data_IF_110112612810
#
_entry.id   IF_110112612810
#
_cell.length_a   1.000
_cell.length_b   1.000
_cell.length_c   1.000
_cell.angle_alpha   90.00
_cell.angle_beta   90.00
_cell.angle_gamma   90.00
#
_symmetry.space_group_name_H-M   'P 1'
#
loop_
_entity.id
_entity.type
_entity.pdbx_description
1 polymer ?
#
# COMPACT_ATOMS: atom_id res chain seq x y z
N UNK A 1 -24.10 15.91 62.20
CA UNK A 1 -24.18 17.12 61.48
C UNK A 1 -23.20 16.92 60.26
N UNK A 2 -23.33 17.01 58.86
CA UNK A 2 -22.52 17.26 57.69
C UNK A 2 -21.41 16.03 57.37
N UNK A 3 -20.83 16.02 56.50
CA UNK A 3 -21.57 16.15 54.66
C UNK A 3 -20.81 15.23 53.91
N UNK A 4 -22.19 14.21 53.01
CA UNK A 4 -21.67 13.31 51.79
C UNK A 4 -20.96 14.65 50.80
N UNK A 5 -19.24 13.36 50.70
CA UNK A 5 -18.96 13.83 49.48
C UNK A 5 -18.84 12.73 48.40
N UNK A 6 -19.64 13.29 47.32
CA UNK A 6 -20.22 12.76 46.25
C UNK A 6 -18.59 12.79 45.21
N UNK A 7 -18.53 11.93 44.85
CA UNK A 7 -17.32 11.60 43.50
C UNK A 7 -17.81 10.44 42.45
N UNK A 8 -18.25 10.51 41.98
CA UNK A 8 -18.54 10.49 40.25
C UNK A 8 -17.88 9.06 40.27
N UNK A 9 -18.70 8.06 39.54
CA UNK A 9 -17.98 7.36 38.90
C UNK A 9 -17.21 6.94 37.67
N UNK A 10 -15.93 6.58 37.55
CA UNK A 10 -15.34 7.12 36.62
C UNK A 10 -15.55 5.38 35.99
N UNK A 11 -16.31 5.31 35.01
CA UNK A 11 -16.32 4.02 33.77
C UNK A 11 -15.14 4.27 32.71
N UNK A 12 -14.26 4.24 33.35
CA UNK A 12 -12.93 3.64 32.20
C UNK A 12 -13.67 2.18 31.73
N UNK A 13 -13.87 2.68 30.39
CA UNK A 13 -13.74 1.34 29.54
C UNK A 13 -12.69 0.98 28.93
N UNK A 14 -12.66 -0.64 30.50
CA UNK A 14 -10.82 -0.79 29.61
C UNK A 14 -11.42 -1.70 27.86
N UNK A 15 -11.00 -0.92 26.91
CA UNK A 15 -10.47 -1.40 26.08
C UNK A 15 -9.66 -2.68 25.72
N UNK A 16 -9.85 -3.53 24.99
CA UNK A 16 -9.48 -4.83 25.01
C UNK A 16 -8.02 -4.59 24.57
N UNK A 17 -7.04 -5.37 24.99
CA UNK A 17 -5.62 -5.22 24.10
C UNK A 17 -5.92 -5.98 23.22
N UNK A 18 -5.84 -5.06 21.47
CA UNK A 18 -6.22 -5.77 20.19
C UNK A 18 -4.52 -6.31 20.05
N UNK A 19 -5.02 -7.82 20.08
CA UNK A 19 -4.08 -8.79 19.44
C UNK A 19 -3.34 -8.31 18.56
N UNK A 20 -1.59 -8.58 18.62
CA UNK A 20 -0.47 -8.12 17.65
C UNK A 20 -0.08 -9.26 16.98
N UNK A 21 -0.60 -9.78 15.56
CA UNK A 21 -0.04 -10.62 15.05
C UNK A 21 1.41 -10.45 15.11
N UNK A 22 1.99 -10.87 15.01
CA UNK A 22 3.88 -10.36 15.42
C UNK A 22 3.86 -10.68 13.58
N UNK A 23 4.67 -9.25 13.04
CA UNK A 23 4.96 -9.54 11.76
C UNK A 23 5.60 -10.18 11.08
N UNK A 24 5.93 -11.30 10.73
CA UNK A 24 6.00 -12.72 10.41
C UNK A 24 7.20 -12.45 8.41
N UNK A 25 8.02 -12.18 8.25
CA UNK A 25 8.36 -12.06 6.91
C UNK A 25 7.71 -12.95 6.38
N UNK A 26 6.93 -13.05 5.38
CA UNK A 26 6.72 -14.59 4.50
C UNK A 26 7.56 -14.48 3.23
N UNK A 27 8.67 -14.70 3.88
CA UNK A 27 9.54 -15.35 2.81
C UNK A 27 8.30 -16.86 1.46
N UNK A 28 7.91 -15.28 1.03
CA UNK A 28 7.28 -16.36 -0.35
C UNK A 28 8.24 -17.25 -1.04
N UNK A 29 8.45 -18.94 -1.08
CA UNK A 29 8.53 -19.46 -1.76
C UNK A 29 8.27 -18.83 -3.06
N UNK A 30 9.36 -19.38 -4.17
CA UNK A 30 9.37 -19.07 -5.61
C UNK A 30 8.66 -20.43 -5.75
N UNK A 31 7.42 -20.11 -5.68
CA UNK A 31 6.58 -21.14 -6.44
C UNK A 31 5.58 -20.06 -7.61
N UNK A 32 6.00 -20.58 -8.76
CA UNK A 32 5.42 -20.01 -10.03
C UNK A 32 4.17 -19.38 -10.04
N UNK A 33 4.61 -18.09 -9.59
CA UNK A 33 2.90 -17.21 -9.49
C UNK A 33 2.11 -16.82 -10.67
N UNK A 34 0.83 -17.53 -10.76
CA UNK A 34 0.39 -17.21 -12.12
C UNK A 34 0.61 -16.19 -12.63
N UNK A 35 1.15 -16.04 -14.23
CA UNK A 35 1.50 -14.64 -14.74
C UNK A 35 0.76 -13.24 -13.74
N UNK A 36 1.35 -12.73 -12.83
CA UNK A 36 0.24 -11.56 -11.90
C UNK A 36 0.25 -11.00 -13.03
N UNK A 37 -1.12 -10.30 -13.30
CA UNK A 37 -1.95 -9.56 -14.09
C UNK A 37 -1.32 -8.27 -14.26
N UNK A 38 -1.71 -8.02 -15.34
CA UNK A 38 -0.96 -6.59 -15.60
C UNK A 38 -1.28 -5.40 -14.56
N UNK A 39 -2.75 -5.48 -14.38
CA UNK A 39 -3.45 -4.57 -13.31
C UNK A 39 -2.80 -4.44 -11.96
N UNK A 40 -2.54 -6.47 -11.28
CA UNK A 40 -1.46 -6.42 -9.85
C UNK A 40 0.32 -5.57 -10.25
N UNK A 41 0.61 -6.16 -11.04
CA UNK A 41 2.14 -5.24 -11.07
C UNK A 41 1.87 -4.40 -11.07
N UNK A 42 1.00 -3.05 -11.65
CA UNK A 42 0.94 -1.87 -11.97
C UNK A 42 0.38 -1.26 -10.42
N UNK A 43 -0.46 -1.68 -9.76
CA UNK A 43 -0.74 -1.32 -8.25
C UNK A 43 0.78 -1.33 -7.45
N UNK A 44 1.42 -3.06 -7.27
CA UNK A 44 2.71 -3.20 -6.58
C UNK A 44 3.65 -2.08 -7.43
N UNK A 45 3.72 -1.42 -8.31
CA UNK A 45 4.77 -0.19 -8.53
C UNK A 45 4.20 0.93 -7.92
N UNK A 46 2.82 1.06 -7.98
CA UNK A 46 2.63 2.39 -7.44
C UNK A 46 2.65 2.58 -5.84
N UNK A 47 2.21 0.92 -5.13
CA UNK A 47 2.47 1.24 -3.71
C UNK A 47 3.99 1.52 -3.48
N UNK A 48 5.26 0.93 -4.16
CA UNK A 48 6.79 1.10 -3.98
C UNK A 48 6.74 2.38 -4.38
N UNK A 49 6.07 3.26 -5.38
CA UNK A 49 6.64 4.61 -5.62
C UNK A 49 6.34 5.43 -4.07
N UNK A 50 4.96 4.50 -3.89
CA UNK A 50 4.35 6.09 -2.78
C UNK A 50 5.59 5.89 -1.13
N UNK A 51 6.44 4.32 -1.37
CA UNK A 51 6.95 4.31 0.13
C UNK A 51 8.29 5.10 -0.58
N UNK A 52 9.01 5.27 -1.77
CA UNK A 52 9.97 5.57 -1.60
C UNK A 52 9.79 7.53 -1.81
N UNK A 53 8.84 7.81 -2.19
CA UNK A 53 8.42 9.40 -2.23
C UNK A 53 8.50 9.55 -0.60
N UNK A 54 7.87 9.30 -0.22
CA UNK A 54 7.78 9.53 1.39
C UNK A 54 8.98 10.46 1.94
N UNK A 55 10.04 9.56 1.87
CA UNK A 55 11.55 10.58 2.02
C UNK A 55 11.59 11.48 1.44
N UNK A 56 11.45 12.21 0.55
CA UNK A 56 11.68 12.97 -0.29
C UNK A 56 11.13 14.12 0.32
N UNK A 57 9.86 14.55 1.09
CA UNK A 57 9.22 15.39 1.79
C UNK A 57 9.86 15.66 3.10
N UNK A 58 10.60 14.78 3.54
CA UNK A 58 11.73 14.77 4.90
C UNK A 58 12.77 14.89 4.86
N UNK A 59 13.79 15.63 3.21
CA UNK A 59 14.68 16.03 3.16
C UNK A 59 15.59 14.95 2.82
N UNK A 60 15.47 13.94 3.46
CA UNK A 60 16.51 12.49 3.93
C UNK A 60 16.83 11.60 2.57
N UNK A 61 17.54 11.43 2.31
CA UNK A 61 18.10 10.49 1.27
C UNK A 61 17.24 10.82 -0.19
N UNK A 62 17.16 12.18 -0.75
CA UNK A 62 16.75 11.87 -1.48
C UNK A 62 17.76 12.05 -2.99
N UNK A 63 18.74 12.13 -2.89
CA UNK A 63 19.41 12.04 -3.67
C UNK A 63 19.77 10.03 -4.18
N UNK A 64 19.77 9.44 -2.92
CA UNK A 64 19.58 7.89 -2.90
C UNK A 64 18.51 6.98 -3.80
N UNK A 65 17.68 7.59 -3.43
CA UNK A 65 15.96 7.40 -3.52
C UNK A 65 15.66 7.90 -5.11
N UNK A 66 16.40 8.98 -5.41
CA UNK A 66 15.75 9.88 -6.73
C UNK A 66 15.66 8.71 -8.39
N UNK A 67 16.78 7.67 -8.39
CA UNK A 67 17.13 6.98 -9.58
C UNK A 67 16.21 6.01 -9.10
N UNK A 68 15.54 5.50 -8.39
CA UNK A 68 14.58 4.47 -8.22
C UNK A 68 13.05 5.06 -8.26
N UNK A 69 12.91 6.19 -7.82
CA UNK A 69 11.66 6.46 -7.88
C UNK A 69 11.64 6.75 -10.01
N UNK A 70 12.71 7.42 -10.26
CA UNK A 70 12.63 7.91 -11.35
C UNK A 70 12.25 6.42 -12.72
N UNK A 71 13.06 5.27 -12.43
CA UNK A 71 13.25 3.82 -12.82
C UNK A 71 11.37 3.24 -12.90
N UNK A 72 10.93 3.53 -11.43
CA UNK A 72 9.53 2.98 -11.21
C UNK A 72 8.60 3.58 -11.99
N UNK A 73 8.59 4.97 -11.74
CA UNK A 73 7.84 6.31 -12.90
C UNK A 73 7.64 5.31 -14.24
N UNK A 74 8.89 5.04 -14.80
CA UNK A 74 9.00 4.67 -16.33
C UNK A 74 8.37 3.60 -16.41
N UNK A 75 8.45 2.54 -15.61
CA UNK A 75 8.09 1.55 -15.13
C UNK A 75 6.61 1.19 -15.36
N UNK A 76 6.26 1.92 -14.51
CA UNK A 76 4.31 2.36 -14.23
C UNK A 76 4.00 2.75 -16.02
N UNK A 77 4.54 3.85 -16.21
CA UNK A 77 3.92 4.48 -17.28
C UNK A 77 4.04 3.41 -18.93
N UNK A 78 5.16 2.87 -18.46
CA UNK A 78 5.08 1.57 -19.50
C UNK A 78 3.55 0.31 -19.36
N UNK A 79 3.66 0.12 -17.98
CA UNK A 79 2.42 -0.52 -18.17
C UNK A 79 0.85 -0.11 -18.41
N UNK A 80 1.03 1.00 -17.78
CA UNK A 80 -0.50 2.15 -18.24
C UNK A 80 -0.39 1.96 -19.28
N UNK A 81 0.19 2.07 -20.54
CA UNK A 81 0.23 2.57 -22.06
C UNK A 81 -0.15 0.56 -22.34
N UNK A 82 0.31 -0.54 -21.88
CA UNK A 82 0.43 -1.81 -22.13
C UNK A 82 -1.41 -2.11 -21.76
N UNK A 83 -1.41 -1.52 -20.52
CA UNK A 83 -3.25 -2.05 -19.96
C UNK A 83 -3.83 -1.40 -20.95
N UNK A 84 -3.54 0.10 -21.19
CA UNK A 84 -5.10 1.16 -22.43
C UNK A 84 -5.48 -0.03 -23.55
N UNK A 85 -4.01 -0.46 -24.31
CA UNK A 85 -4.33 -1.04 -25.76
C UNK A 85 -4.86 -2.75 -25.26
N UNK A 86 -4.29 -3.34 -24.06
CA UNK A 86 -5.00 -4.57 -23.95
C UNK A 86 -6.52 -4.06 -23.47
N UNK A 87 -7.07 -3.07 -23.26
CA UNK A 87 -8.49 -2.92 -22.51
C UNK A 87 -9.05 -2.14 -23.77
N UNK A 88 -8.68 -1.27 -25.01
CA UNK A 88 -9.49 -0.71 -26.22
C UNK A 88 -9.34 -2.33 -26.98
N UNK A 89 -8.43 -3.43 -27.34
CA UNK A 89 -8.43 -4.43 -27.83
C UNK A 89 -9.80 -5.60 -27.66
N UNK A 90 -9.50 -5.42 -25.95
CA UNK A 90 -10.87 -6.14 -25.08
C UNK A 90 -12.67 -5.54 -25.38
N UNK A 91 -12.42 -4.22 -25.67
CA UNK A 91 -13.37 -3.64 -25.64
C UNK A 91 -14.07 -3.56 -27.10
N UNK A 92 -13.02 -3.38 -28.29
CA UNK A 92 -13.55 -4.09 -29.36
C UNK A 92 -14.10 -5.37 -29.77
N UNK A 93 -13.63 -6.41 -28.89
CA UNK A 93 -14.17 -7.65 -29.22
C UNK A 93 -15.33 -8.14 -28.64
N UNK A 94 -15.27 -7.18 -27.60
CA UNK A 94 -16.77 -7.18 -26.93
C UNK A 94 -18.13 -7.01 -27.69
N UNK A 95 -17.81 -6.26 -28.51
CA UNK A 95 -18.75 -5.19 -29.76
C UNK A 95 -18.98 -5.69 -30.93
N UNK A 96 -18.41 -7.15 -31.08
CA UNK A 96 -18.57 -7.96 -32.12
C UNK A 96 -19.59 -9.19 -31.87
#
# INVERSE_FOLDING_TARGET
MVKQRKNVGVTAKIMEPLTVPNSTPLQQTVSSVPAESKYIKLLRVIEQLGRDLKPFYTGSKLCKTMPKVQRDLVKACRLVKQCQVEATKSSKKACQ
#
